data_IF_991079903490
#
_entry.id   IF_991079903490
#
_cell.length_a   1.000
_cell.length_b   1.000
_cell.length_c   1.000
_cell.angle_alpha   90.00
_cell.angle_beta   90.00
_cell.angle_gamma   90.00
#
_symmetry.space_group_name_H-M   'P 1'
#
loop_
_entity.id
_entity.type
_entity.pdbx_description
1 polymer ?
#
# COMPACT_ATOMS: atom_id res chain seq x y z
N UNK A 1 -13.52 -17.13 -25.29
CA UNK A 1 -13.89 -16.55 -24.61
C UNK A 1 -13.56 -15.96 -22.98
N UNK A 2 -12.34 -16.00 -22.46
CA UNK A 2 -12.02 -15.71 -20.98
C UNK A 2 -12.56 -14.69 -20.63
N UNK A 3 -13.69 -14.40 -19.83
CA UNK A 3 -14.57 -13.19 -18.87
C UNK A 3 -13.30 -12.92 -18.20
N UNK A 4 -12.46 -11.54 -18.19
CA UNK A 4 -11.83 -11.41 -17.20
C UNK A 4 -12.42 -11.56 -15.92
N UNK A 5 -12.09 -12.40 -14.83
CA UNK A 5 -12.63 -11.87 -13.64
C UNK A 5 -13.43 -10.14 -13.11
N UNK A 6 -14.50 -10.02 -13.02
CA UNK A 6 -14.79 -8.89 -12.59
C UNK A 6 -14.80 -8.33 -11.27
N UNK A 7 -13.34 -8.01 -10.56
CA UNK A 7 -12.92 -7.77 -10.19
C UNK A 7 -13.08 -5.90 -10.00
N UNK A 8 -14.17 -6.08 -8.50
CA UNK A 8 -14.84 -4.37 -7.99
C UNK A 8 -13.56 -3.64 -8.27
N UNK A 9 -14.04 -2.44 -8.96
CA UNK A 9 -12.83 -1.54 -8.68
C UNK A 9 -12.30 -1.03 -7.44
N UNK A 10 -10.81 -1.71 -7.38
CA UNK A 10 -10.35 -1.41 -6.59
C UNK A 10 -9.60 -2.66 -5.21
N UNK A 11 -10.45 -4.08 -5.60
CA UNK A 11 -9.94 -5.02 -5.13
C UNK A 11 -8.44 -5.46 -4.97
N UNK A 12 -7.78 -5.42 -6.33
CA UNK A 12 -5.97 -5.21 -6.06
C UNK A 12 -5.55 -4.25 -5.30
N UNK A 13 -6.03 -2.86 -5.02
CA UNK A 13 -5.55 -2.23 -3.99
C UNK A 13 -5.96 -2.64 -2.81
N UNK A 14 -6.98 -3.25 -2.21
CA UNK A 14 -7.37 -3.68 -0.89
C UNK A 14 -6.64 -5.07 -0.55
N UNK A 15 -6.44 -5.77 -2.01
CA UNK A 15 -5.61 -7.11 -1.39
C UNK A 15 -4.08 -6.60 -1.04
N UNK A 16 -3.33 -5.44 -1.80
CA UNK A 16 -2.33 -4.94 -1.68
C UNK A 16 -1.96 -4.50 -0.13
N UNK A 17 -3.15 -3.52 0.05
CA UNK A 17 -2.94 -2.74 1.86
C UNK A 17 -3.12 -4.23 2.19
N UNK A 18 -3.81 -4.96 2.46
CA UNK A 18 -4.12 -6.08 3.14
C UNK A 18 -2.35 -6.59 3.68
N UNK A 19 -2.19 -7.10 2.36
CA UNK A 19 -0.67 -7.48 2.15
C UNK A 19 0.71 -6.46 2.74
N UNK A 20 0.23 -5.26 2.63
CA UNK A 20 1.49 -4.12 3.10
C UNK A 20 1.50 -3.79 4.82
N UNK A 21 0.19 -4.21 4.87
CA UNK A 21 -0.08 -3.87 6.34
C UNK A 21 0.57 -5.53 7.39
N UNK A 22 0.66 -6.85 6.77
CA UNK A 22 0.65 -8.43 7.47
C UNK A 22 2.37 -7.76 6.82
N UNK A 23 3.03 -6.93 6.46
CA UNK A 23 4.81 -7.39 6.38
C UNK A 23 5.02 -6.04 6.94
N UNK A 24 4.82 -4.86 7.11
CA UNK A 24 4.83 -4.55 8.26
C UNK A 24 5.01 -2.33 7.97
N UNK A 25 6.21 -1.93 7.80
CA UNK A 25 6.07 -0.36 7.53
C UNK A 25 6.19 -0.64 5.92
N UNK A 26 5.30 0.74 5.76
CA UNK A 26 4.58 0.74 4.27
C UNK A 26 5.78 1.95 3.68
N UNK A 27 7.17 1.11 3.31
CA UNK A 27 8.04 1.52 2.84
C UNK A 27 7.95 1.58 1.41
N UNK A 28 8.62 2.51 0.27
CA UNK A 28 8.48 2.50 -1.21
C UNK A 28 8.84 1.54 -1.92
N UNK A 29 10.14 0.50 -1.12
CA UNK A 29 9.91 -0.84 -1.89
C UNK A 29 8.60 -2.03 -1.59
N UNK A 30 8.31 -1.62 -0.34
CA UNK A 30 7.30 -2.72 0.13
C UNK A 30 5.93 -2.15 -1.23
N UNK A 31 5.86 -1.22 -1.11
CA UNK A 31 4.56 -0.74 -2.40
C UNK A 31 4.88 -1.04 -3.62
N UNK A 32 6.18 -0.77 -3.64
CA UNK A 32 6.59 -1.16 -5.34
C UNK A 32 6.31 -2.93 -5.56
N UNK A 33 6.80 -3.81 -4.95
CA UNK A 33 6.52 -5.15 -4.32
C UNK A 33 5.14 -5.85 -4.37
N UNK A 34 3.80 -4.94 -3.62
CA UNK A 34 2.84 -5.28 -3.69
C UNK A 34 2.18 -4.77 -5.34
N UNK A 35 2.68 -3.48 -5.75
CA UNK A 35 2.23 -2.86 -7.04
C UNK A 35 2.55 -4.04 -8.32
N UNK A 36 3.88 -5.06 -8.53
CA UNK A 36 3.80 -6.00 -9.18
C UNK A 36 3.35 -7.19 -8.99
N UNK A 37 3.38 -7.26 -7.43
CA UNK A 37 2.16 -8.35 -7.07
C UNK A 37 0.82 -8.50 -7.64
N UNK A 38 -0.02 -7.27 -7.36
CA UNK A 38 -0.65 -7.26 -7.78
C UNK A 38 -1.53 -6.71 -9.24
N UNK A 39 -0.84 -6.01 -9.50
CA UNK A 39 -0.63 -5.66 -10.48
C UNK A 39 -1.64 -4.64 -10.60
N UNK A 40 -1.20 -3.83 -9.33
CA UNK A 40 -1.34 -1.94 -9.28
C UNK A 40 -1.40 -1.31 -10.47
N UNK A 41 -2.38 -0.21 -10.86
CA UNK A 41 -2.18 0.54 -11.52
C UNK A 41 -1.59 1.61 -10.91
N UNK A 42 -0.61 2.77 -11.85
CA UNK A 42 0.45 3.48 -11.32
C UNK A 42 -0.42 5.11 -10.41
N UNK A 43 -1.66 4.70 -10.70
CA UNK A 43 -2.56 5.96 -9.47
C UNK A 43 -2.38 5.53 -8.33
N UNK A 44 -2.95 3.41 -8.29
CA UNK A 44 -2.98 3.36 -6.92
C UNK A 44 -1.38 3.06 -5.93
N UNK A 45 -0.57 3.30 -7.09
CA UNK A 45 0.99 2.85 -6.56
C UNK A 45 1.33 4.35 -5.93
N UNK A 46 0.45 5.18 -6.19
CA UNK A 46 0.98 7.01 -5.93
C UNK A 46 -0.27 6.95 -4.74
N UNK A 47 -1.29 6.40 -4.84
CA UNK A 47 -2.28 6.84 -3.56
C UNK A 47 -1.41 6.12 -2.39
N UNK A 48 -0.51 4.92 -2.39
CA UNK A 48 0.32 3.97 -1.49
C UNK A 48 1.06 4.86 -1.13
N UNK A 49 1.92 5.20 -1.72
CA UNK A 49 3.12 6.29 -1.69
C UNK A 49 2.47 7.53 -0.73
N UNK A 50 1.25 8.24 -1.14
CA UNK A 50 0.85 8.73 -0.55
C UNK A 50 0.58 8.81 0.96
N UNK A 51 -0.09 8.08 1.01
CA UNK A 51 -0.77 6.87 2.33
C UNK A 51 0.63 6.97 3.41
N UNK A 52 1.44 6.34 2.67
CA UNK A 52 2.67 5.98 3.36
C UNK A 52 3.31 7.15 4.11
N UNK A 53 3.53 8.17 3.71
CA UNK A 53 4.03 9.33 4.19
C UNK A 53 3.24 9.74 5.02
N UNK A 54 2.13 9.79 5.06
CA UNK A 54 0.83 10.13 6.02
C UNK A 54 0.99 9.08 7.82
N UNK A 55 0.93 7.96 7.27
CA UNK A 55 1.34 6.84 8.40
C UNK A 55 2.85 7.22 9.16
N UNK A 56 3.83 7.60 8.19
CA UNK A 56 4.96 8.26 8.74
C UNK A 56 5.08 8.91 9.85
N UNK A 57 4.52 9.67 9.70
CA UNK A 57 4.22 11.47 10.40
C UNK A 57 3.82 10.59 11.69
N UNK A 58 2.68 9.60 12.36
CA UNK A 58 1.74 9.85 13.61
C UNK A 58 3.30 8.61 14.38
N UNK A 59 4.38 7.82 13.63
CA UNK A 59 4.98 6.81 14.49
C UNK A 59 6.06 7.10 15.10
N UNK A 60 6.42 8.71 14.78
CA UNK A 60 7.68 9.08 15.63
C UNK A 60 6.92 9.09 17.27
N UNK A 61 7.76 8.42 17.92
CA UNK A 61 7.43 8.34 19.89
C UNK A 61 7.76 9.90 20.11
N UNK A 62 6.79 10.31 20.63
CA UNK A 62 6.97 11.42 21.68
C UNK A 62 8.77 11.65 22.08
N UNK A 63 9.44 12.39 21.93
CA UNK A 63 10.75 12.32 22.07
C UNK A 63 10.53 13.25 24.01
N UNK A 64 11.25 11.97 24.45
CA UNK A 64 10.83 12.04 25.91
C UNK A 64 11.58 12.95 26.49
N UNK A 65 11.14 14.01 26.48
CA UNK A 65 12.59 15.46 27.00
C UNK A 65 12.74 15.05 28.29
N UNK A 66 13.89 15.35 28.38
CA UNK A 66 14.65 14.99 29.80
C UNK A 66 14.87 16.06 30.88
#
# INVERSE_FOLDING_TARGET
MTTPPIVPKGEALRRAVAWLAHQGPWTPELIERASQRFDLSPTDEEFLLQEARGFQKQDKPPARER
#
